data_IF_069579320756
#
_entry.id   IF_069579320756
#
_cell.length_a   1.000
_cell.length_b   1.000
_cell.length_c   1.000
_cell.angle_alpha   90.00
_cell.angle_beta   90.00
_cell.angle_gamma   90.00
#
_symmetry.space_group_name_H-M   'P 1'
#
loop_
_entity.id
_entity.type
_entity.pdbx_description
1 polymer ?
#
# COMPACT_ATOMS: atom_id res chain seq x y z
N UNK A 1 6.26 13.19 -5.72
CA UNK A 1 8.10 12.60 -5.07
C UNK A 1 7.19 11.31 -3.97
N UNK A 2 7.71 10.21 -3.84
CA UNK A 2 7.11 8.81 -2.93
C UNK A 2 7.92 9.39 -1.27
N UNK A 3 7.34 9.14 -0.48
CA UNK A 3 7.96 9.01 0.84
C UNK A 3 7.98 7.41 1.15
N UNK A 4 9.03 6.77 1.79
CA UNK A 4 9.05 5.71 2.17
C UNK A 4 7.63 5.80 3.05
N UNK A 5 6.83 4.21 3.27
CA UNK A 5 5.79 4.50 4.22
C UNK A 5 3.92 4.42 2.89
N UNK A 6 4.60 5.51 2.53
CA UNK A 6 3.13 5.81 1.72
C UNK A 6 2.60 4.86 1.03
N UNK A 7 1.36 5.15 0.48
CA UNK A 7 0.62 3.96 0.23
C UNK A 7 -0.30 4.21 -0.76
N UNK A 8 -0.46 3.67 -1.78
CA UNK A 8 -0.95 3.89 -2.96
C UNK A 8 -1.98 2.70 -3.61
N UNK A 9 -3.10 2.79 -4.42
CA UNK A 9 -3.92 1.86 -4.66
C UNK A 9 -3.49 1.62 -6.53
N UNK A 10 -3.36 0.52 -6.67
CA UNK A 10 -2.77 -0.03 -8.21
C UNK A 10 -4.41 -1.33 -8.63
N UNK A 11 -4.93 -0.38 -10.07
CA UNK A 11 -6.13 -0.84 -10.27
C UNK A 11 -5.53 -2.02 -11.85
N UNK A 12 -4.20 -1.70 -12.17
CA UNK A 12 -3.88 -1.73 -13.49
C UNK A 12 -3.48 -3.47 -13.87
N UNK A 13 -3.58 -4.11 -14.96
CA UNK A 13 -3.56 -5.67 -15.89
C UNK A 13 -2.33 -6.04 -15.22
N UNK A 14 -1.11 -5.24 -15.01
CA UNK A 14 0.68 -5.71 -15.25
C UNK A 14 0.58 -6.04 -13.99
N UNK A 15 -0.15 -5.53 -12.71
CA UNK A 15 0.03 -5.98 -11.08
C UNK A 15 -1.20 -6.66 -11.07
N UNK A 16 -1.60 -7.01 -9.23
CA UNK A 16 -2.45 -7.41 -8.59
C UNK A 16 -3.52 -6.36 -8.06
N UNK A 17 -4.31 -6.42 -8.27
CA UNK A 17 -5.20 -5.16 -7.82
C UNK A 17 -4.94 -5.30 -6.16
N UNK A 18 -5.34 -4.43 -5.53
CA UNK A 18 -4.80 -3.86 -4.16
C UNK A 18 -4.21 -2.42 -3.73
N UNK A 19 -4.11 -2.50 -2.55
CA UNK A 19 -2.69 -1.52 -1.86
C UNK A 19 -1.45 -2.07 -1.93
N UNK A 20 -0.98 -1.14 -1.66
CA UNK A 20 0.70 -1.17 -2.12
C UNK A 20 1.39 -0.01 -1.18
N UNK A 21 2.14 -0.32 -0.48
CA UNK A 21 3.05 0.64 0.52
C UNK A 21 4.11 0.65 0.02
N UNK A 22 5.14 1.75 -0.42
CA UNK A 22 6.18 2.42 -0.94
C UNK A 22 7.39 1.94 0.40
N UNK A 23 8.39 0.95 0.22
CA UNK A 23 9.33 0.27 1.07
C UNK A 23 10.68 0.90 0.14
N UNK A 24 10.61 1.49 -0.77
CA UNK A 24 12.34 1.90 -1.49
C UNK A 24 11.93 2.68 -2.32
N UNK A 25 13.03 3.70 -2.17
CA UNK A 25 13.20 5.02 -3.54
C UNK A 25 14.79 4.84 -3.77
N UNK A 26 15.17 4.84 -5.17
CA UNK A 26 16.39 4.99 -5.96
C UNK A 26 15.98 5.81 -7.20
N UNK A 27 17.08 6.36 -7.74
CA UNK A 27 17.31 7.80 -8.67
C UNK A 27 16.01 7.62 -9.77
N UNK A 28 15.50 6.60 -9.87
CA UNK A 28 14.79 5.95 -11.34
C UNK A 28 13.61 5.11 -10.94
N UNK A 29 13.39 4.63 -9.67
CA UNK A 29 12.17 3.85 -9.40
C UNK A 29 11.99 3.67 -8.25
N UNK A 30 10.27 4.02 -8.04
CA UNK A 30 9.78 3.65 -6.73
C UNK A 30 9.48 1.66 -6.39
N UNK A 31 10.24 1.37 -5.28
CA UNK A 31 9.51 -0.28 -4.83
C UNK A 31 8.63 0.16 -4.32
N UNK A 32 7.74 -1.09 -4.42
CA UNK A 32 6.24 -0.92 -3.64
C UNK A 32 5.89 -2.65 -3.31
N UNK A 33 5.49 -2.82 -1.90
CA UNK A 33 5.39 -3.82 -1.30
C UNK A 33 3.80 -4.34 -1.61
N UNK A 34 3.26 -5.25 -2.28
CA UNK A 34 1.31 -5.54 -1.88
C UNK A 34 1.45 -5.58 -0.69
N UNK A 35 0.25 -5.19 0.18
CA UNK A 35 0.13 -5.03 1.42
C UNK A 35 -1.67 -5.49 1.72
N UNK A 36 -2.11 -5.05 0.74
CA UNK A 36 -3.70 -5.60 0.92
C UNK A 36 -4.52 -5.99 -0.66
N UNK A 37 -4.90 -6.64 -0.78
CA UNK A 37 -5.98 -7.54 -1.58
C UNK A 37 -6.83 -6.31 -2.25
N UNK A 38 -7.61 -6.40 -3.38
CA UNK A 38 -8.51 -5.03 -3.89
C UNK A 38 -10.07 -5.41 -2.86
N UNK A 39 -10.11 -6.16 -2.02
CA UNK A 39 -10.85 -6.27 -0.86
C UNK A 39 -10.32 -5.34 0.11
N UNK A 40 -9.26 -5.01 0.08
CA UNK A 40 -8.79 -4.36 1.49
C UNK A 40 -8.16 -5.27 2.14
N UNK A 41 -7.82 -6.35 2.37
CA UNK A 41 -7.82 -7.62 3.20
C UNK A 41 -6.28 -7.78 2.87
N UNK A 42 -5.55 -7.43 4.66
CA UNK A 42 -4.30 -7.87 4.50
C UNK A 42 -3.37 -8.43 3.73
N UNK A 43 -2.60 -8.60 3.11
CA UNK A 43 -1.69 -9.79 2.54
C UNK A 43 -0.37 -9.64 3.10
N UNK A 44 0.05 -10.96 3.62
CA UNK A 44 1.59 -11.67 3.44
C UNK A 44 2.81 -12.25 2.73
N UNK A 45 2.55 -11.99 1.45
CA UNK A 45 2.87 -12.60 0.47
C UNK A 45 3.99 -12.20 0.06
N UNK A 46 4.70 -11.06 0.45
CA UNK A 46 6.19 -10.58 0.63
C UNK A 46 6.24 -10.07 -1.25
N UNK A 47 5.11 -9.58 -2.00
CA UNK A 47 5.67 -9.28 -3.44
C UNK A 47 5.67 -7.97 -3.32
N UNK A 48 7.11 -7.43 -3.87
CA UNK A 48 7.47 -6.21 -4.16
C UNK A 48 7.27 -6.05 -6.02
N UNK A 49 7.10 -4.80 -6.33
CA UNK A 49 6.88 -4.30 -7.53
C UNK A 49 7.66 -3.17 -7.54
N UNK A 50 8.29 -3.03 -8.64
CA UNK A 50 9.62 -1.55 -9.22
C UNK A 50 8.47 -0.89 -10.34
N UNK A 51 8.31 0.56 -10.04
CA UNK A 51 7.42 1.25 -11.38
C UNK A 51 8.72 2.89 -11.15
N UNK A 52 8.46 3.35 -12.11
CA UNK A 52 9.18 4.87 -12.47
C UNK A 52 8.57 5.58 -11.35
N UNK A 53 8.66 6.56 -11.53
CA UNK A 53 8.76 7.74 -10.64
C UNK A 53 7.71 8.63 -11.26
N UNK A 54 7.27 8.35 -12.51
CA UNK A 54 6.08 8.92 -12.79
C UNK A 54 5.03 8.64 -13.57
N UNK A 55 5.38 7.09 -13.51
CA UNK A 55 3.91 5.79 -12.98
C UNK A 55 3.16 5.66 -11.33
N UNK A 56 4.71 6.45 -10.74
CA UNK A 56 3.76 6.53 -9.11
C UNK A 56 2.45 7.26 -9.19
N UNK A 57 3.43 8.45 -9.30
CA UNK A 57 2.77 10.17 -9.56
C UNK A 57 1.53 9.96 -10.13
N UNK A 58 1.14 8.85 -10.65
CA UNK A 58 -0.31 8.48 -11.38
C UNK A 58 -1.03 7.78 -10.69
N UNK A 59 -0.77 6.80 -9.54
CA UNK A 59 -1.22 6.04 -8.57
C UNK A 59 -2.02 6.94 -7.67
N UNK A 60 -3.54 6.58 -7.01
CA UNK A 60 -4.11 6.99 -6.38
C UNK A 60 -3.58 7.12 -4.91
N UNK A 61 -3.55 7.59 -4.06
CA UNK A 61 -3.11 7.54 -2.54
C UNK A 61 -4.18 6.19 -1.92
N UNK A 62 -3.71 5.89 -1.05
CA UNK A 62 -4.41 4.70 -0.21
C UNK A 62 -4.64 5.01 1.19
N UNK A 63 -5.27 4.54 2.06
CA UNK A 63 -5.36 4.68 3.52
C UNK A 63 -4.54 3.43 4.00
N UNK A 64 -4.09 3.85 4.81
CA UNK A 64 -2.45 2.20 5.80
C UNK A 64 -4.27 1.27 6.13
N UNK A 65 -4.14 0.09 5.15
CA UNK A 65 -4.44 -1.16 6.22
C UNK A 65 -4.46 -1.47 7.59
N UNK A 66 -3.52 -0.65 7.87
CA UNK A 66 -3.17 -1.35 9.58
C UNK A 66 -3.69 -0.13 10.70
N UNK A 67 -4.36 1.15 10.09
CA UNK A 67 -4.83 1.82 10.78
C UNK A 67 -6.52 1.51 11.51
N UNK A 68 -6.81 0.18 10.77
CA UNK A 68 -8.22 -0.09 10.92
C UNK A 68 -7.92 -1.12 12.21
N UNK A 69 -8.46 -0.75 13.35
CA UNK A 69 -8.58 -1.15 14.39
C UNK A 69 -7.41 -1.28 15.32
N UNK A 70 -7.38 -0.43 16.27
CA UNK A 70 -6.81 -0.62 17.39
C UNK A 70 -7.26 -1.60 17.97
N UNK A 71 -6.96 -2.66 19.02
CA UNK A 71 -7.58 -3.14 19.98
C UNK A 71 -8.11 -2.10 21.01
N UNK A 72 -6.68 -1.24 21.21
CA UNK A 72 -7.52 -0.06 22.20
C UNK A 72 -9.46 0.31 21.98
N UNK A 73 -9.68 0.74 20.82
CA UNK A 73 -10.45 1.30 20.38
C UNK A 73 -11.79 0.06 20.44
N UNK A 74 -11.56 -1.05 19.92
CA UNK A 74 -12.46 -2.31 20.49
C UNK A 74 -12.59 -2.20 21.75
N UNK A 75 -11.43 -1.93 22.75
CA UNK A 75 -11.60 -2.19 23.96
C UNK A 75 -12.88 -1.25 24.75
N UNK A 76 -12.45 -0.12 24.12
CA UNK A 76 -12.65 0.87 25.12
C UNK A 76 -14.65 1.24 24.36
N UNK A 77 -14.52 0.23 23.35
CA UNK A 77 -16.29 0.33 22.90
C UNK A 77 -16.54 -1.02 23.67
N UNK A 78 -16.37 -1.83 24.08
CA UNK A 78 -17.23 -2.80 25.48
C UNK A 78 -17.46 -1.95 26.50
N UNK A 79 -18.85 -2.63 26.76
CA UNK A 79 -19.79 -2.39 27.84
C UNK A 79 -19.16 -2.53 29.22
#
# INVERSE_FOLDING_TARGET
>A
MASIYDHVEVRDSDHPNGVYRVVGTTADTVTLLHVADADGRRLHSGRTVSVSHSTYEELPSASNPDDGGSITDVLTSLP
#
